data_IF_851858888421
#
_entry.id   IF_851858888421
#
_cell.length_a   1.000
_cell.length_b   1.000
_cell.length_c   1.000
_cell.angle_alpha   90.00
_cell.angle_beta   90.00
_cell.angle_gamma   90.00
#
_symmetry.space_group_name_H-M   'P 1'
#
loop_
_entity.id
_entity.type
_entity.pdbx_description
1 polymer ?
#
# COMPACT_ATOMS: atom_id res chain seq x y z
N UNK A 1 32.76 3.33 -5.69
CA UNK A 1 31.19 3.10 -5.42
C UNK A 1 30.92 2.04 -5.87
N UNK A 2 30.26 0.96 -4.85
CA UNK A 2 30.14 -0.59 -5.54
C UNK A 2 28.90 -0.82 -6.24
N UNK A 3 28.82 -1.63 -7.54
CA UNK A 3 27.53 -1.66 -8.07
C UNK A 3 26.88 -2.76 -7.67
N UNK A 4 25.48 -2.28 -6.92
CA UNK A 4 24.57 -3.56 -6.57
C UNK A 4 24.26 -4.81 -7.43
N UNK A 5 24.66 -5.65 -6.97
CA UNK A 5 24.31 -7.17 -8.05
C UNK A 5 23.16 -7.43 -8.00
N UNK A 6 22.52 -6.91 -8.73
CA UNK A 6 20.74 -7.54 -9.44
C UNK A 6 19.82 -8.35 -8.03
N UNK A 7 19.20 -7.69 -7.35
CA UNK A 7 18.44 -8.75 -5.87
C UNK A 7 17.25 -9.52 -6.84
N UNK A 8 17.08 -10.54 -7.46
CA UNK A 8 15.64 -10.86 -7.59
C UNK A 8 14.60 -11.22 -6.40
N UNK A 9 13.24 -10.52 -6.81
CA UNK A 9 12.22 -10.57 -6.60
C UNK A 9 11.55 -11.82 -7.08
N UNK A 10 10.79 -12.83 -5.84
CA UNK A 10 10.35 -13.74 -6.56
C UNK A 10 9.12 -13.64 -7.60
N UNK A 11 8.50 -14.26 -8.71
CA UNK A 11 7.86 -13.54 -9.80
C UNK A 11 6.95 -14.81 -10.27
N UNK A 12 5.88 -15.18 -10.90
CA UNK A 12 4.91 -15.45 -11.38
C UNK A 12 5.95 -16.16 -13.10
N UNK A 13 6.05 -17.29 -13.26
CA UNK A 13 7.02 -18.21 -14.34
C UNK A 13 6.17 -16.97 -15.63
N UNK A 14 5.59 -17.00 -15.91
CA UNK A 14 5.27 -15.49 -17.11
C UNK A 14 4.69 -14.18 -16.84
N UNK A 15 5.77 -13.57 -15.81
CA UNK A 15 5.28 -12.40 -15.35
C UNK A 15 6.97 -12.07 -16.05
N UNK A 16 6.96 -10.56 -16.42
CA UNK A 16 8.03 -9.46 -16.56
C UNK A 16 8.79 -10.03 -15.25
N UNK A 17 10.40 -10.18 -15.34
CA UNK A 17 11.44 -10.06 -14.08
C UNK A 17 10.94 -8.70 -13.23
N UNK A 18 10.60 -8.89 -11.57
CA UNK A 18 10.44 -7.76 -10.70
C UNK A 18 12.06 -8.43 -9.97
N UNK A 19 12.53 -6.97 -9.99
CA UNK A 19 13.96 -7.06 -9.46
C UNK A 19 14.31 -5.45 -8.52
N UNK A 20 15.22 -5.31 -7.20
CA UNK A 20 15.88 -4.38 -6.97
C UNK A 20 17.55 -4.59 -7.47
N UNK A 21 18.05 -3.35 -7.94
CA UNK A 21 19.07 -3.01 -8.27
C UNK A 21 20.13 -1.56 -8.00
N UNK A 22 20.91 -1.98 -7.46
CA UNK A 22 21.47 -0.68 -6.38
C UNK A 22 23.03 -0.30 -7.31
N UNK A 23 22.61 1.00 -8.07
CA UNK A 23 23.81 1.97 -8.89
C UNK A 23 23.67 3.02 -8.90
N UNK A 24 25.17 3.75 -8.65
CA UNK A 24 25.13 4.96 -8.39
C UNK A 24 24.66 5.86 -7.59
N UNK A 25 24.87 5.31 -6.44
CA UNK A 25 23.71 5.73 -5.20
C UNK A 25 22.65 5.44 -4.88
N UNK A 26 21.93 5.12 -6.00
CA UNK A 26 20.29 4.76 -5.92
C UNK A 26 19.95 3.20 -6.04
N UNK A 27 18.69 2.86 -5.53
CA UNK A 27 18.13 1.67 -5.60
C UNK A 27 17.09 1.68 -6.59
N UNK A 28 17.26 1.32 -7.74
CA UNK A 28 16.21 0.69 -8.66
C UNK A 28 15.41 -0.11 -8.77
N UNK A 29 14.04 -0.32 -8.33
CA UNK A 29 12.74 -1.16 -8.19
C UNK A 29 12.16 -1.17 -9.35
N UNK A 30 12.16 -2.46 -10.21
CA UNK A 30 11.45 -2.82 -11.34
C UNK A 30 10.16 -3.58 -10.69
N UNK A 31 8.87 -2.70 -10.81
CA UNK A 31 7.76 -4.07 -10.81
C UNK A 31 6.87 -3.49 -12.03
N UNK A 32 7.18 -4.29 -12.76
CA UNK A 32 6.37 -4.32 -14.22
C UNK A 32 4.30 -4.61 -14.34
N UNK A 33 4.02 -5.06 -13.38
CA UNK A 33 2.88 -5.45 -12.87
C UNK A 33 2.11 -4.28 -12.50
N UNK A 34 2.92 -3.46 -11.42
CA UNK A 34 2.44 -1.92 -10.98
C UNK A 34 2.80 -0.68 -11.78
N UNK A 35 4.03 -0.59 -12.57
CA UNK A 35 4.63 0.51 -13.07
C UNK A 35 4.99 0.05 -14.57
N UNK A 36 4.61 -0.67 -15.02
CA UNK A 36 4.89 -1.38 -16.58
C UNK A 36 6.64 -1.55 -16.73
N UNK A 37 7.13 -0.40 -17.85
CA UNK A 37 8.06 0.16 -18.25
C UNK A 37 9.09 0.54 -17.05
N UNK A 38 8.43 1.25 -16.18
CA UNK A 38 9.38 2.61 -15.19
C UNK A 38 9.85 2.02 -14.37
N UNK A 39 10.99 2.59 -13.58
CA UNK A 39 11.77 2.02 -12.74
C UNK A 39 11.55 3.23 -11.53
N UNK A 40 11.19 2.76 -10.39
CA UNK A 40 10.99 3.39 -9.00
C UNK A 40 12.75 3.55 -8.67
N UNK A 41 13.21 4.44 -8.50
CA UNK A 41 14.26 5.01 -8.09
C UNK A 41 14.50 5.72 -7.01
N UNK A 42 15.10 5.33 -6.01
CA UNK A 42 14.85 5.78 -4.44
C UNK A 42 16.59 5.87 -4.43
N UNK A 43 16.89 7.19 -3.85
CA UNK A 43 18.53 7.50 -2.80
C UNK A 43 18.65 6.35 -1.86
N UNK A 44 20.15 5.84 -2.27
CA UNK A 44 20.20 4.44 -1.40
C UNK A 44 20.15 4.72 0.41
N UNK A 45 21.14 5.91 0.26
CA UNK A 45 21.11 6.64 2.00
C UNK A 45 19.36 6.69 2.55
N UNK A 46 18.90 6.64 1.74
CA UNK A 46 17.23 6.89 2.42
C UNK A 46 16.62 5.84 2.64
N UNK A 47 17.17 4.79 2.11
CA UNK A 47 16.78 2.95 2.21
C UNK A 47 17.13 2.13 3.32
N UNK A 48 16.37 1.61 3.82
CA UNK A 48 15.99 0.98 5.61
C UNK A 48 15.37 -0.16 5.32
N UNK A 49 16.27 -1.57 4.90
CA UNK A 49 16.44 -2.76 4.45
C UNK A 49 15.95 -3.93 6.25
N UNK A 50 14.58 -4.31 5.98
CA UNK A 50 13.82 -5.28 7.00
C UNK A 50 14.20 -6.75 6.65
N UNK A 51 14.93 -7.29 7.06
CA UNK A 51 14.74 -9.03 6.94
C UNK A 51 13.63 -9.68 7.21
N UNK A 52 12.26 -10.05 7.27
CA UNK A 52 11.27 -10.05 7.77
C UNK A 52 11.27 -11.77 7.98
N UNK A 53 12.27 -12.35 7.26
CA UNK A 53 12.37 -14.16 7.98
C UNK A 53 13.63 -13.94 9.34
N UNK A 54 14.51 -13.05 9.20
CA UNK A 54 15.39 -13.10 10.39
C UNK A 54 14.62 -13.52 11.81
N UNK A 55 15.16 -14.32 12.78
CA UNK A 55 14.92 -14.76 13.96
C UNK A 55 15.23 -13.19 14.81
N UNK A 56 15.61 -12.56 14.44
CA UNK A 56 16.46 -10.71 14.97
C UNK A 56 15.55 -10.31 15.04
N UNK A 57 14.55 -10.04 14.06
CA UNK A 57 13.52 -9.03 13.47
C UNK A 57 12.34 -9.19 13.89
N UNK A 58 12.25 -8.07 15.09
CA UNK A 58 11.19 -7.94 16.02
C UNK A 58 9.76 -7.36 15.49
N UNK A 59 8.61 -7.87 14.99
CA UNK A 59 7.38 -7.58 14.62
C UNK A 59 6.58 -7.29 15.52
N UNK A 60 6.66 -5.56 16.13
CA UNK A 60 5.75 -5.79 17.28
C UNK A 60 4.57 -4.58 16.34
N UNK A 61 2.99 -4.71 16.32
CA UNK A 61 2.16 -3.91 16.84
C UNK A 61 2.68 -2.61 17.05
N UNK A 62 2.25 -1.66 15.90
CA UNK A 62 2.69 -0.50 16.03
C UNK A 62 1.64 0.21 16.88
N UNK A 63 1.90 0.67 17.88
CA UNK A 63 0.55 1.23 18.40
C UNK A 63 0.33 2.93 18.64
N UNK A 64 1.51 3.44 18.32
CA UNK A 64 1.68 5.02 17.99
C UNK A 64 0.61 5.71 16.89
N UNK A 65 -0.10 6.41 17.64
CA UNK A 65 -0.14 7.46 16.08
C UNK A 65 0.67 8.97 15.87
N UNK A 66 0.84 8.61 14.63
CA UNK A 66 1.48 9.66 14.27
C UNK A 66 1.25 10.54 13.37
N UNK A 67 1.38 11.66 13.25
CA UNK A 67 1.15 12.81 12.73
C UNK A 67 0.66 12.72 11.13
N UNK A 68 1.34 12.18 10.62
CA UNK A 68 0.92 11.81 9.30
C UNK A 68 0.73 10.12 9.45
N UNK A 69 -0.45 9.86 8.40
CA UNK A 69 -0.35 8.58 8.47
C UNK A 69 0.95 7.47 7.66
N UNK A 70 1.13 6.72 8.53
CA UNK A 70 2.38 5.52 7.65
C UNK A 70 1.73 4.57 6.42
N UNK A 71 2.23 4.79 5.14
CA UNK A 71 1.83 4.04 4.42
C UNK A 71 2.77 3.17 4.03
N UNK A 72 2.64 1.86 4.07
CA UNK A 72 3.64 0.93 3.50
C UNK A 72 2.84 -0.47 3.35
N UNK A 73 2.22 -0.47 1.71
CA UNK A 73 1.37 -1.50 1.33
C UNK A 73 2.48 -2.56 0.93
N UNK A 74 1.67 -3.75 1.03
CA UNK A 74 2.57 -4.92 0.05
C UNK A 74 2.35 -4.66 -1.17
N UNK A 75 3.67 -4.67 -1.43
CA UNK A 75 3.45 -5.51 -3.31
C UNK A 75 3.60 -6.78 -3.87
N UNK A 76 2.63 -7.17 -4.07
CA UNK A 76 2.90 -9.27 -4.15
C UNK A 76 3.38 -8.99 -5.51
N UNK A 77 4.62 -9.69 -5.94
CA UNK A 77 5.58 -10.01 -7.13
C UNK A 77 4.90 -10.81 -7.59
N UNK A 78 4.45 -11.92 -6.37
CA UNK A 78 3.89 -13.68 -7.04
C UNK A 78 2.16 -13.60 -6.29
N UNK A 79 2.00 -14.52 -5.51
CA UNK A 79 0.50 -14.42 -5.08
C UNK A 79 0.20 -13.51 -4.18
N UNK A 80 -1.18 -13.02 -4.12
CA UNK A 80 -1.28 -11.90 -3.13
C UNK A 80 -1.87 -12.57 -1.42
N UNK A 81 -2.11 -14.04 -1.26
CA UNK A 81 -2.01 -14.68 -0.13
C UNK A 81 -0.49 -14.78 0.36
N UNK A 82 0.45 -14.89 -0.48
CA UNK A 82 1.99 -15.37 -0.27
C UNK A 82 2.53 -14.04 1.32
N UNK A 83 3.27 -14.22 2.45
CA UNK A 83 3.64 -13.27 3.11
C UNK A 83 5.09 -12.38 2.14
N UNK A 84 5.04 -11.73 2.81
CA UNK A 84 6.20 -10.51 2.35
C UNK A 84 7.23 -11.42 3.28
N UNK A 85 8.87 -11.25 2.42
CA UNK A 85 9.92 -11.58 3.09
C UNK A 85 10.86 -10.23 3.53
N UNK A 86 10.65 -9.26 3.01
CA UNK A 86 11.55 -8.27 3.15
C UNK A 86 10.77 -6.70 2.98
N UNK A 87 11.13 -5.65 3.96
CA UNK A 87 10.50 -4.69 4.48
C UNK A 87 11.76 -3.98 3.38
N UNK A 88 11.45 -2.78 2.67
CA UNK A 88 12.38 -1.51 2.71
C UNK A 88 11.86 -0.01 3.10
N UNK A 89 11.86 0.38 4.18
CA UNK A 89 11.56 1.47 4.97
C UNK A 89 11.94 3.23 4.08
N UNK A 90 11.24 3.73 3.93
CA UNK A 90 12.21 4.67 3.55
C UNK A 90 11.98 6.24 4.86
N UNK A 91 13.32 7.18 4.85
CA UNK A 91 13.38 7.97 5.68
C UNK A 91 12.70 8.93 5.14
N UNK A 92 12.66 9.19 4.15
CA UNK A 92 11.64 10.19 3.74
C UNK A 92 10.56 9.82 2.62
N UNK A 93 8.67 10.13 3.06
CA UNK A 93 8.22 9.51 1.88
C UNK A 93 8.46 9.56 0.70
N UNK A 94 8.94 8.15 -0.09
CA UNK A 94 8.94 8.47 -1.30
C UNK A 94 7.69 8.44 -2.61
N UNK A 95 7.92 9.10 -3.44
CA UNK A 95 6.60 9.15 -4.94
C UNK A 95 6.84 8.23 -6.06
N UNK A 96 5.81 7.43 -5.80
CA UNK A 96 5.98 6.26 -6.68
C UNK A 96 5.49 6.61 -7.99
N UNK A 97 6.20 5.87 -9.24
CA UNK A 97 5.54 5.81 -10.84
C UNK A 97 3.92 6.07 -10.64
N UNK A 98 3.81 6.60 -11.99
CA UNK A 98 2.41 6.04 -12.18
C UNK A 98 1.90 4.89 -12.49
N UNK A 99 1.21 4.78 -11.81
CA UNK A 99 0.42 3.17 -11.69
C UNK A 99 -0.49 2.75 -12.85
N UNK A 100 -0.18 1.46 -13.49
CA UNK A 100 -0.90 0.97 -14.71
C UNK A 100 -2.50 1.00 -14.23
N UNK A 101 -3.14 1.26 -14.96
CA UNK A 101 -4.80 0.88 -14.60
C UNK A 101 -5.16 -0.34 -14.35
N UNK A 102 -4.27 -1.49 -15.18
CA UNK A 102 -5.38 -2.74 -14.65
C UNK A 102 -4.43 -3.09 -12.83
N UNK A 103 -3.35 -2.18 -12.90
CA UNK A 103 -2.82 -2.28 -11.23
C UNK A 103 -3.61 -1.80 -9.98
N UNK A 104 -4.53 -0.57 -10.58
CA UNK A 104 -5.41 0.24 -9.88
C UNK A 104 -6.84 -0.49 -9.88
N UNK A 105 -7.14 -1.42 -10.50
CA UNK A 105 -8.11 -1.87 -10.69
C UNK A 105 -8.05 -3.09 -10.51
N UNK A 106 -6.79 -3.75 -9.96
CA UNK A 106 -6.75 -4.98 -9.60
C UNK A 106 -7.52 -5.67 -7.93
N UNK A 107 -8.36 -6.26 -8.08
CA UNK A 107 -8.48 -6.41 -6.37
C UNK A 107 -8.06 -7.00 -5.95
N UNK A 108 -6.80 -7.66 -5.95
CA UNK A 108 -5.83 -7.97 -5.17
C UNK A 108 -4.85 -6.82 -4.74
N UNK A 109 -4.63 -5.64 -5.80
CA UNK A 109 -4.34 -4.61 -5.18
C UNK A 109 -4.41 -3.58 -3.80
N UNK A 110 -3.97 -3.91 -2.66
CA UNK A 110 -4.20 -3.59 -1.49
C UNK A 110 -3.77 -1.81 -1.26
N UNK A 111 -3.62 -1.48 -2.70
CA UNK A 111 -2.88 -0.35 -2.98
C UNK A 111 -3.24 1.12 -2.16
N UNK A 112 -2.91 1.58 -1.24
CA UNK A 112 -3.29 3.09 -0.48
C UNK A 112 -3.91 4.47 -1.47
N UNK A 113 -3.37 4.11 -2.67
CA UNK A 113 -3.36 4.96 -3.45
C UNK A 113 -4.55 4.59 -4.99
N UNK A 114 -5.27 5.43 -6.13
CA UNK A 114 -5.38 5.11 -7.22
C UNK A 114 -4.79 5.49 -8.58
N UNK A 115 -5.25 5.49 -9.54
CA UNK A 115 -4.45 5.43 -10.97
C UNK A 115 -4.16 7.07 -11.25
N UNK A 116 -5.61 7.96 -11.21
CA UNK A 116 -5.35 9.29 -10.80
C UNK A 116 -4.40 10.56 -9.78
N UNK A 117 -4.41 9.07 -8.70
CA UNK A 117 -3.62 9.98 -7.03
C UNK A 117 -1.97 9.92 -7.98
N UNK A 118 -1.81 8.70 -8.59
CA UNK A 118 -0.27 8.22 -8.55
C UNK A 118 0.30 9.18 -10.30
N UNK A 119 -0.58 10.03 -10.85
CA UNK A 119 -0.24 10.61 -12.05
C UNK A 119 -0.08 12.01 -11.49
N UNK A 120 -1.13 12.51 -10.65
CA UNK A 120 -1.10 13.88 -10.65
C UNK A 120 0.41 14.86 -10.08
N UNK A 121 0.26 16.05 -10.14
CA UNK A 121 1.28 16.74 -9.79
C UNK A 121 2.14 16.39 -8.46
N UNK A 122 1.32 16.40 -7.47
CA UNK A 122 1.74 15.80 -6.47
C UNK A 122 1.90 14.31 -6.02
N UNK A 123 1.70 13.90 -6.88
CA UNK A 123 1.47 11.97 -7.09
C UNK A 123 1.41 11.24 -5.67
N UNK A 124 1.62 10.22 -5.58
CA UNK A 124 1.20 9.40 -4.45
C UNK A 124 2.98 9.08 -3.79
N UNK A 125 2.62 8.85 -2.84
CA UNK A 125 3.89 8.69 -1.75
C UNK A 125 3.69 7.63 -0.58
N UNK A 126 4.78 6.64 -0.04
CA UNK A 126 5.25 5.65 0.29
C UNK A 126 6.33 6.25 1.44
N UNK A 127 5.95 5.14 2.55
CA UNK A 127 6.92 5.72 3.47
C UNK A 127 7.69 4.09 3.99
N UNK A 128 7.63 3.12 2.59
CA UNK A 128 8.25 1.82 3.10
C UNK A 128 7.31 0.89 1.57
N UNK A 129 7.71 -0.71 1.27
CA UNK A 129 6.89 -1.01 0.76
C UNK A 129 7.25 -2.63 1.44
N UNK A 130 6.75 -3.68 1.33
CA UNK A 130 6.53 -4.67 1.62
C UNK A 130 6.57 -5.84 0.30
N UNK A 131 7.97 -6.30 0.37
CA UNK A 131 8.19 -7.12 -0.95
C UNK A 131 8.90 -8.50 -0.62
N UNK A 132 8.74 -9.47 -1.43
CA UNK A 132 8.99 -10.94 -1.86
C UNK A 132 10.75 -11.09 -2.11
N UNK A 133 12.00 -11.10 -1.60
CA UNK A 133 13.00 -11.52 -2.22
C UNK A 133 12.69 -12.65 -2.59
N UNK A 134 13.59 -13.01 -3.27
CA UNK A 134 13.51 -15.12 -3.53
C UNK A 134 14.80 -15.38 -2.61
N UNK A 135 15.64 -14.68 -1.84
CA UNK A 135 16.69 -14.98 -1.04
C UNK A 135 16.40 -13.39 -0.04
N UNK A 136 15.95 -13.84 1.32
CA UNK A 136 15.61 -11.95 1.96
C UNK A 136 16.96 -11.87 2.65
N UNK A 137 18.19 -12.74 3.10
CA UNK A 137 19.19 -12.50 4.12
C UNK A 137 19.95 -12.27 2.77
N UNK A 138 20.48 -12.88 1.76
CA UNK A 138 21.01 -12.13 0.71
C UNK A 138 20.84 -10.71 0.37
N UNK A 139 19.34 -10.30 -0.16
CA UNK A 139 18.77 -9.66 0.07
C UNK A 139 19.40 -8.24 0.54
N UNK A 140 18.73 -8.71 1.72
CA UNK A 140 19.46 -7.44 3.00
C UNK A 140 20.80 -6.63 2.73
N UNK A 141 21.33 -8.19 2.93
CA UNK A 141 23.01 -7.81 2.73
C UNK A 141 23.26 -7.48 1.86
N UNK A 142 23.50 -7.68 0.84
CA UNK A 142 23.75 -6.62 -0.76
C UNK A 142 22.87 -5.24 -0.61
N UNK A 143 22.04 -5.04 -0.13
CA UNK A 143 21.39 -3.62 0.13
C UNK A 143 22.29 -3.00 0.91
N UNK A 144 22.79 -3.65 2.18
CA UNK A 144 23.56 -2.69 2.86
C UNK A 144 25.11 -2.33 2.80
N UNK A 145 25.21 -3.15 1.72
CA UNK A 145 26.19 -3.03 1.64
C UNK A 145 26.51 -2.34 0.25
N UNK A 146 25.91 -1.87 -0.07
CA UNK A 146 24.89 -0.78 -1.05
C UNK A 146 24.95 0.76 -0.06
N UNK A 147 25.37 0.87 1.07
CA UNK A 147 24.94 2.02 1.49
C UNK A 147 23.66 2.01 2.19
N UNK A 148 22.38 0.89 2.12
CA UNK A 148 20.86 0.96 2.80
C UNK A 148 21.48 0.82 4.13
N UNK A 149 20.87 1.37 5.45
CA UNK A 149 20.50 0.85 6.19
C UNK A 149 19.92 -0.21 6.92
N UNK A 150 20.38 -1.12 7.81
CA UNK A 150 19.83 -2.97 8.55
C UNK A 150 18.97 -2.45 9.14
N UNK A 151 17.54 -2.26 9.46
CA UNK A 151 16.69 -2.28 10.55
C UNK A 151 16.11 -3.56 11.52
N UNK A 152 16.67 -4.05 12.43
CA UNK A 152 15.89 -5.01 13.06
C UNK A 152 14.35 -5.15 13.45
N UNK A 153 14.18 -3.61 14.28
CA UNK A 153 12.96 -3.18 14.85
C UNK A 153 12.10 -2.46 13.90
N UNK A 154 11.41 -2.27 12.99
CA UNK A 154 10.94 -1.40 12.66
C UNK A 154 9.69 -0.52 12.85
N UNK A 155 9.42 -1.27 14.31
CA UNK A 155 8.31 -0.56 14.87
C UNK A 155 8.85 0.84 15.75
N UNK A 156 10.26 0.44 16.59
CA UNK A 156 11.08 1.00 17.32
C UNK A 156 11.76 2.34 15.77
N UNK A 157 11.83 1.54 15.05
CA UNK A 157 12.71 3.16 14.01
C UNK A 157 12.20 4.00 13.58
N UNK A 158 10.04 3.64 13.22
CA UNK A 158 9.29 4.54 12.82
C UNK A 158 8.95 5.67 13.94
N UNK A 159 8.68 4.92 14.94
CA UNK A 159 9.07 6.06 16.19
C UNK A 159 10.46 6.81 16.52
N UNK A 160 11.67 6.55 15.86
CA UNK A 160 12.55 7.27 16.19
C UNK A 160 12.46 8.44 14.80
N UNK A 161 12.04 7.96 13.69
CA UNK A 161 11.85 8.61 12.17
C UNK A 161 10.43 9.14 12.19
N UNK A 162 9.44 9.22 13.02
CA UNK A 162 8.49 9.94 12.43
C UNK A 162 8.03 10.36 13.29
N UNK A 163 7.06 11.89 13.17
CA UNK A 163 6.68 12.84 13.53
C UNK A 163 5.49 12.02 14.89
N UNK A 164 5.12 11.38 16.30
CA UNK A 164 4.39 11.44 16.77
C UNK A 164 2.95 12.15 17.59
N UNK A 165 2.06 11.84 17.87
CA UNK A 165 1.26 12.79 18.31
C UNK A 165 0.97 12.32 19.24
N UNK A 166 1.69 13.60 20.10
CA UNK A 166 2.15 13.98 21.98
C UNK A 166 0.35 13.54 22.41
N UNK A 167 -0.58 14.72 21.79
CA UNK A 167 -1.69 14.77 22.63
C UNK A 167 -2.92 14.28 22.14
N UNK A 168 -3.40 12.92 23.67
CA UNK A 168 -4.25 11.98 23.49
C UNK A 168 -5.73 12.08 23.05
N UNK A 169 -6.06 13.47 22.97
CA UNK A 169 -7.34 13.60 22.62
C UNK A 169 -7.22 13.60 21.15
N UNK A 170 -6.34 14.16 20.49
CA UNK A 170 -5.86 13.90 19.10
C UNK A 170 -5.56 12.85 18.42
N UNK A 171 -4.93 12.22 19.32
CA UNK A 171 -4.68 10.48 18.84
C UNK A 171 -5.60 9.73 18.29
N UNK A 172 -6.52 9.72 19.62
CA UNK A 172 -8.19 8.96 19.95
C UNK A 172 -9.10 9.74 18.30
N UNK A 173 -9.17 10.87 18.30
CA UNK A 173 -9.97 11.82 17.30
C UNK A 173 -9.38 10.71 16.02
N UNK A 174 -8.35 11.10 15.35
CA UNK A 174 -6.88 10.42 14.49
C UNK A 174 -7.65 8.55 14.29
N UNK A 175 -7.62 8.21 15.51
CA UNK A 175 -8.04 6.70 15.42
C UNK A 175 -9.19 6.45 15.34
N UNK A 176 -10.47 7.28 15.55
CA UNK A 176 -11.91 7.46 15.55
C UNK A 176 -12.03 7.59 13.92
N UNK A 177 -11.30 8.57 13.37
CA UNK A 177 -11.84 8.65 11.84
C UNK A 177 -11.04 7.68 11.04
N UNK A 178 -10.46 6.59 11.39
CA UNK A 178 -9.78 6.14 10.73
C UNK A 178 -10.79 4.62 10.76
N UNK A 179 -10.78 4.42 11.98
CA UNK A 179 -12.16 3.21 12.40
C UNK A 179 -13.53 3.89 11.35
N UNK A 180 -14.21 4.98 11.33
CA UNK A 180 -15.01 5.11 10.61
C UNK A 180 -14.87 5.13 9.31
N UNK A 181 -13.56 5.82 8.78
CA UNK A 181 -13.63 5.50 7.19
C UNK A 181 -13.62 4.29 6.75
N UNK A 182 -12.87 3.08 7.24
CA UNK A 182 -12.56 1.70 7.44
C UNK A 182 -14.11 0.81 7.10
N UNK A 183 -15.36 1.69 8.34
CA UNK A 183 -16.51 1.06 8.21
C UNK A 183 -17.20 0.92 6.91
N UNK A 184 -17.13 2.45 6.91
CA UNK A 184 -18.15 2.95 6.21
C UNK A 184 -17.41 2.60 3.97
N UNK A 185 -15.85 2.43 4.50
CA UNK A 185 -15.83 1.25 3.31
C UNK A 185 -15.73 -0.26 3.10
N UNK A 186 -16.39 -0.71 4.27
CA UNK A 186 -16.58 -2.22 4.28
C UNK A 186 -18.19 -2.02 4.16
N UNK A 187 -19.22 -0.98 4.34
CA UNK A 187 -20.87 -1.12 3.95
C UNK A 187 -20.66 -0.95 2.48
N UNK A 188 -19.93 0.17 2.08
CA UNK A 188 -20.36 0.50 0.65
C UNK A 188 -19.62 -0.81 -0.38
N UNK A 189 -18.66 -1.10 0.14
CA UNK A 189 -18.23 -2.87 -0.61
C UNK A 189 -19.18 -3.91 -0.22
N UNK A 190 -19.87 -3.80 0.72
CA UNK A 190 -20.82 -4.81 0.68
C UNK A 190 -22.20 -4.76 0.21
N UNK A 191 -22.82 -3.38 0.33
CA UNK A 191 -23.84 -2.50 -0.59
C UNK A 191 -23.43 -2.97 -2.34
N UNK A 192 -22.58 -2.69 -2.55
CA UNK A 192 -22.19 -3.21 -3.79
C UNK A 192 -22.25 -4.37 -4.53
N UNK A 193 -21.53 -5.65 -3.38
CA UNK A 193 -21.94 -7.06 -3.95
C UNK A 193 -23.23 -7.36 -3.72
N UNK A 194 -24.03 -7.35 -2.80
CA UNK A 194 -25.27 -7.40 -2.81
C UNK A 194 -26.33 -6.99 -4.08
N UNK A 195 -25.80 -5.38 -4.51
CA UNK A 195 -26.53 -4.84 -5.66
C UNK A 195 -26.16 -5.79 -7.08
N UNK A 196 -24.99 -6.09 -7.18
CA UNK A 196 -24.67 -6.97 -8.24
C UNK A 196 -24.96 -8.29 -7.92
N UNK A 197 -25.46 -9.16 -6.78
CA UNK A 197 -25.80 -10.16 -6.41
C UNK A 197 -27.45 -10.24 -7.44
N UNK A 198 -28.33 -8.84 -6.60
CA UNK A 198 -29.63 -8.71 -6.63
C UNK A 198 -29.84 -8.41 -8.45
N UNK A 199 -29.08 -8.00 -8.97
CA UNK A 199 -29.58 -7.93 -10.43
C UNK A 199 -28.98 -8.80 -11.43
N UNK A 200 -28.10 -9.68 -10.92
CA UNK A 200 -27.91 -10.85 -11.54
C UNK A 200 -29.13 -12.03 -11.69
N UNK A 201 -29.36 -11.95 -9.88
CA UNK A 201 -30.58 -12.98 -9.22
C UNK A 201 -31.67 -12.42 -10.84
N UNK A 202 -32.43 -11.25 -10.73
CA UNK A 202 -33.23 -10.12 -11.40
C UNK A 202 -33.09 -11.16 -12.57
N UNK A 203 -32.15 -10.84 -13.35
CA UNK A 203 -32.30 -10.91 -14.82
C UNK A 203 -32.06 -12.36 -15.31
N UNK A 204 -31.58 -13.42 -14.06
CA UNK A 204 -31.63 -14.89 -14.83
C UNK A 204 -33.00 -15.15 -14.31
N UNK A 205 -34.10 -15.00 -13.84
CA UNK A 205 -35.19 -15.56 -13.16
C UNK A 205 -36.45 -14.44 -13.76
N UNK A 206 -36.39 -13.67 -14.69
CA UNK A 206 -37.47 -12.72 -14.62
C UNK A 206 -37.66 -12.83 -13.71
N UNK A 207 -36.99 -12.15 -12.38
CA UNK A 207 -37.27 -11.25 -11.44
C UNK A 207 -38.41 -10.32 -11.15
N UNK A 208 -39.71 -10.13 -10.10
CA UNK A 208 -40.44 -9.68 -10.06
C UNK A 208 -39.96 -7.81 -10.00
N UNK A 209 -40.59 -7.13 -10.49
CA UNK A 209 -40.34 -5.78 -10.39
C UNK A 209 -39.51 -4.73 -9.40
N UNK A 210 -40.25 -5.42 -8.11
CA UNK A 210 -39.21 -5.20 -6.59
C UNK A 210 -37.82 -5.42 -6.43
N UNK A 211 -37.50 -6.47 -7.13
CA UNK A 211 -35.77 -6.98 -7.24
C UNK A 211 -35.85 -5.65 -8.04
N UNK A 212 -36.05 -4.87 -9.23
CA UNK A 212 -35.57 -3.54 -9.81
C UNK A 212 -35.14 -2.42 -8.65
N UNK A 213 -36.20 -2.29 -8.03
CA UNK A 213 -36.55 -0.75 -7.11
C UNK A 213 -35.36 -1.61 -5.70
N UNK A 214 -34.84 -2.80 -5.29
CA UNK A 214 -34.12 -2.82 -4.78
C UNK A 214 -32.70 -2.36 -5.34
N UNK A 215 -32.29 -3.54 -6.05
CA UNK A 215 -31.18 -2.90 -6.98
C UNK A 215 -30.86 -1.58 -6.85
N UNK A 216 -31.90 -0.75 -7.58
CA UNK A 216 -31.77 0.90 -7.92
C UNK A 216 -31.36 1.58 -6.01
N UNK A 217 -32.41 1.08 -5.05
CA UNK A 217 -31.74 1.73 -3.59
C UNK A 217 -30.83 1.35 -3.06
N UNK A 218 -30.04 0.09 -3.83
CA UNK A 218 -28.69 -0.41 -2.99
C UNK A 218 -27.66 0.44 -3.95
N UNK A 219 -27.67 -0.04 -5.14
CA UNK A 219 -27.03 1.52 -5.80
C UNK A 219 -26.98 2.51 -5.76
N UNK A 220 -27.86 3.18 -5.48
CA UNK A 220 -27.81 4.87 -4.54
C UNK A 220 -26.67 4.90 -3.00
N UNK A 221 -27.38 3.93 -2.58
CA UNK A 221 -26.91 3.80 -0.59
C UNK A 221 -25.41 3.36 -1.48
N UNK A 222 -24.98 2.64 -2.35
CA UNK A 222 -23.46 2.57 -2.30
C UNK A 222 -22.88 4.12 -2.70
N UNK A 223 -23.58 4.15 -3.82
CA UNK A 223 -22.70 5.93 -4.47
C UNK A 223 -22.48 6.78 -3.12
N UNK A 224 -23.52 6.94 -2.42
CA UNK A 224 -23.91 8.06 -1.26
C UNK A 224 -22.36 7.39 -0.44
N UNK A 225 -22.93 6.11 0.38
CA UNK A 225 -21.70 5.46 1.43
C UNK A 225 -20.03 5.76 0.79
N UNK A 226 -20.19 6.04 -0.53
CA UNK A 226 -18.65 5.78 -1.52
C UNK A 226 -18.47 7.60 -1.27
N UNK A 227 -19.42 8.08 -1.59
CA UNK A 227 -19.36 10.00 -1.87
C UNK A 227 -19.11 10.29 -0.24
N UNK A 228 -19.57 9.72 1.22
CA UNK A 228 -19.04 10.07 2.60
C UNK A 228 -17.79 9.65 2.65
N UNK A 229 -18.04 8.22 2.34
CA UNK A 229 -16.58 7.57 2.61
C UNK A 229 -15.14 8.94 1.73
N UNK A 230 -15.19 9.67 0.69
CA UNK A 230 -14.23 10.09 -0.23
C UNK A 230 -14.00 11.59 0.54
N UNK A 231 -15.84 12.26 0.77
CA UNK A 231 -15.27 13.69 1.55
C UNK A 231 -14.71 13.49 3.35
N UNK A 232 -15.27 12.35 4.09
CA UNK A 232 -14.00 12.08 5.00
C UNK A 232 -12.75 11.77 4.87
N UNK A 233 -12.02 11.12 4.17
CA UNK A 233 -11.00 11.01 3.78
C UNK A 233 -10.56 12.55 3.45
N UNK A 234 -10.63 13.50 2.56
CA UNK A 234 -10.71 14.65 2.13
C UNK A 234 -10.29 15.61 3.18
N UNK A 235 -11.14 15.67 4.32
CA UNK A 235 -11.17 16.19 5.57
C UNK A 235 -10.12 16.00 6.57
N UNK A 236 -10.64 14.43 6.60
CA UNK A 236 -8.71 13.75 7.12
C UNK A 236 -7.15 14.11 6.75
N UNK A 237 -7.49 14.43 5.31
CA UNK A 237 -6.20 14.98 4.90
C UNK A 237 -6.15 16.27 5.20
N UNK A 238 -7.00 17.44 5.42
CA UNK A 238 -6.59 18.38 5.90
C UNK A 238 -6.44 18.84 6.91
N UNK A 239 -7.34 17.95 7.48
CA UNK A 239 -6.91 18.52 9.30
C UNK A 239 -5.36 17.62 9.46
N UNK A 240 -4.62 16.78 8.95
CA UNK A 240 -3.58 16.77 8.99
C UNK A 240 -2.37 17.71 8.59
N UNK A 241 -2.84 18.56 7.63
CA UNK A 241 -1.80 19.40 6.68
C UNK A 241 -1.73 21.23 7.46
N UNK A 242 -2.41 20.91 8.71
CA UNK A 242 -2.32 22.60 9.52
C UNK A 242 -1.78 21.84 10.70
#
# INVERSE_FOLDING_TARGET
MSEVPQVRLRTYRLARKAYLRGSGGELALRLPAYFGRRLWRVPMAEVNVVDLTSPRTVVQKIGDVYAEPVVTPYLPTTGPLTRPTTLLLFTTPQRVPPLRWLAAIAPNSSLPFGYRASRSAKGARLDGVFLRAADPGDAADRLVAAGAQRVDDPALWLREHRKRVADPVRADAIALSEKRARAIGTAAGASLILTLVTVQWASDHHGPDWLWLIAAIAGTATALLTLVALRAQRRARKAGSA
#
